data_IF_512284906331
#
_entry.id   IF_512284906331
#
_cell.length_a   1.000
_cell.length_b   1.000
_cell.length_c   1.000
_cell.angle_alpha   90.00
_cell.angle_beta   90.00
_cell.angle_gamma   90.00
#
_symmetry.space_group_name_H-M   'P 1'
#
loop_
_entity.id
_entity.type
_entity.pdbx_description
1 polymer ?
#
# COMPACT_ATOMS: atom_id res chain seq x y z
N UNK A 1 -25.14 -15.51 -4.01
CA UNK A 1 -24.96 -16.89 -4.36
C UNK A 1 -23.89 -16.99 -4.45
N UNK A 2 -23.18 -17.83 -4.40
CA UNK A 2 -21.61 -18.36 -4.29
C UNK A 2 -21.65 -18.91 -5.43
N UNK A 3 -20.43 -18.92 -6.51
CA UNK A 3 -20.19 -19.98 -7.19
C UNK A 3 -18.16 -19.81 -7.39
N UNK A 4 -18.26 -21.11 -7.35
CA UNK A 4 -16.93 -21.83 -7.66
C UNK A 4 -16.25 -21.99 -8.74
N UNK A 5 -15.02 -21.06 -9.03
CA UNK A 5 -15.03 -21.51 -10.51
C UNK A 5 -12.73 -22.19 -10.02
N UNK A 6 -12.90 -23.15 -10.61
CA UNK A 6 -11.52 -23.94 -10.63
C UNK A 6 -10.89 -24.07 -12.21
N UNK A 7 -9.77 -23.71 -12.26
CA UNK A 7 -9.14 -24.11 -13.55
C UNK A 7 -7.64 -23.95 -13.51
N UNK A 8 -7.07 -24.82 -14.44
CA UNK A 8 -5.22 -25.61 -13.99
C UNK A 8 -4.62 -24.28 -14.98
N UNK A 9 -3.00 -23.85 -13.93
CA UNK A 9 -2.25 -22.92 -13.89
C UNK A 9 -1.06 -23.47 -14.92
N UNK A 10 -0.58 -23.58 -16.34
CA UNK A 10 0.36 -24.17 -16.40
C UNK A 10 1.14 -22.77 -16.54
N UNK A 11 2.74 -23.36 -16.36
CA UNK A 11 3.43 -22.64 -16.06
C UNK A 11 5.03 -24.13 -16.05
N UNK A 12 5.77 -23.06 -16.47
CA UNK A 12 7.58 -24.19 -16.49
C UNK A 12 7.98 -23.73 -14.99
N UNK A 13 8.78 -24.47 -14.83
CA UNK A 13 9.95 -24.23 -13.76
C UNK A 13 10.63 -22.87 -13.38
N UNK A 14 10.94 -22.58 -14.58
CA UNK A 14 11.15 -21.15 -14.68
C UNK A 14 10.75 -20.16 -14.48
N UNK A 15 9.27 -19.61 -15.10
CA UNK A 15 8.22 -19.29 -14.54
C UNK A 15 7.97 -19.26 -13.55
N UNK A 16 7.61 -20.19 -12.67
CA UNK A 16 7.42 -20.48 -11.23
C UNK A 16 8.12 -19.84 -10.35
N UNK A 17 9.69 -20.07 -10.49
CA UNK A 17 10.55 -19.59 -9.93
C UNK A 17 10.48 -17.77 -9.76
N UNK A 18 10.37 -17.65 -11.23
CA UNK A 18 10.22 -15.94 -11.57
C UNK A 18 8.99 -15.27 -10.57
N UNK A 19 7.97 -15.86 -10.72
CA UNK A 19 6.50 -15.65 -10.35
C UNK A 19 6.90 -15.50 -8.32
N UNK A 20 7.46 -16.27 -7.65
CA UNK A 20 7.75 -16.51 -6.48
C UNK A 20 8.56 -15.80 -6.28
N UNK A 21 9.24 -15.77 -6.78
CA UNK A 21 10.27 -14.27 -6.70
C UNK A 21 10.03 -12.56 -6.82
N UNK A 22 8.68 -12.40 -7.80
CA UNK A 22 7.88 -11.23 -7.82
C UNK A 22 7.35 -11.33 -6.68
N UNK A 23 6.13 -12.07 -6.33
CA UNK A 23 5.36 -12.54 -5.43
C UNK A 23 5.73 -12.40 -3.72
N UNK A 24 7.41 -12.81 -3.77
CA UNK A 24 7.81 -12.97 -2.37
C UNK A 24 6.75 -13.78 -1.87
N UNK A 25 6.51 -14.95 -1.93
CA UNK A 25 6.63 -16.21 -1.41
C UNK A 25 7.31 -17.76 -1.99
N UNK A 26 6.38 -18.68 -0.86
CA UNK A 26 6.99 -19.55 -1.63
C UNK A 26 6.11 -20.49 -2.45
N UNK A 27 6.53 -21.75 -2.83
CA UNK A 27 5.86 -23.03 -3.23
C UNK A 27 4.11 -23.27 -2.77
N UNK A 28 4.17 -23.50 -1.40
CA UNK A 28 2.78 -23.67 -0.65
C UNK A 28 1.97 -22.90 -0.16
N UNK A 29 2.89 -21.42 -0.69
CA UNK A 29 2.36 -20.56 -1.10
C UNK A 29 1.92 -19.67 -2.42
N UNK A 30 2.07 -20.33 -3.23
CA UNK A 30 2.39 -19.88 -4.87
C UNK A 30 0.86 -19.73 -5.15
N UNK A 31 -0.02 -21.03 -4.72
CA UNK A 31 -1.61 -20.90 -5.14
C UNK A 31 -2.52 -20.39 -4.60
N UNK A 32 -2.05 -20.11 -3.35
CA UNK A 32 -3.07 -19.44 -2.50
C UNK A 32 -2.95 -17.50 -3.44
N UNK A 33 -1.56 -17.45 -3.45
CA UNK A 33 -1.25 -15.72 -4.43
C UNK A 33 -1.74 -15.67 -5.78
N UNK A 34 -2.16 -16.79 -6.05
CA UNK A 34 -2.58 -16.56 -7.77
C UNK A 34 -3.77 -16.74 -7.69
N UNK A 35 -4.39 -17.63 -6.90
CA UNK A 35 -6.08 -17.32 -6.26
C UNK A 35 -6.65 -15.65 -6.07
N UNK A 36 -5.64 -15.52 -5.11
CA UNK A 36 -5.88 -13.96 -4.97
C UNK A 36 -5.83 -12.71 -5.64
N UNK A 37 -4.66 -12.83 -6.86
CA UNK A 37 -4.44 -12.28 -8.23
C UNK A 37 -5.61 -12.18 -9.04
N UNK A 38 -6.27 -13.95 -9.43
CA UNK A 38 -6.95 -14.19 -10.24
C UNK A 38 -8.54 -14.00 -9.94
N UNK A 39 -8.41 -13.84 -8.04
CA UNK A 39 -10.17 -13.15 -8.08
C UNK A 39 -9.95 -11.73 -8.13
N UNK A 40 -8.90 -10.78 -8.29
CA UNK A 40 -8.62 -9.42 -8.38
C UNK A 40 -9.01 -9.24 -10.03
N UNK A 41 -8.70 -10.01 -11.24
CA UNK A 41 -8.39 -10.09 -12.62
C UNK A 41 -10.15 -10.40 -12.91
N UNK A 42 -10.47 -11.76 -12.47
CA UNK A 42 -12.35 -11.90 -12.87
C UNK A 42 -13.17 -10.65 -12.18
N UNK A 43 -12.72 -10.30 -10.54
CA UNK A 43 -13.56 -9.08 -10.96
C UNK A 43 -13.61 -7.73 -11.72
N UNK A 44 -12.57 -7.66 -12.15
CA UNK A 44 -12.05 -6.89 -13.39
C UNK A 44 -13.16 -6.71 -14.65
N UNK A 45 -12.91 -8.25 -14.81
CA UNK A 45 -14.06 -8.52 -16.17
C UNK A 45 -15.18 -8.44 -15.72
N UNK A 46 -15.52 -8.87 -14.64
CA UNK A 46 -17.29 -8.84 -14.44
C UNK A 46 -17.73 -7.43 -13.99
N UNK A 47 -16.91 -6.36 -14.12
CA UNK A 47 -17.56 -5.22 -13.99
C UNK A 47 -17.55 -5.01 -15.29
N UNK A 48 -16.51 -5.23 -15.83
CA UNK A 48 -16.60 -5.00 -17.42
C UNK A 48 -17.88 -5.41 -18.33
N UNK A 49 -18.20 -6.75 -18.10
CA UNK A 49 -19.24 -7.44 -19.08
C UNK A 49 -20.52 -6.90 -18.48
N UNK A 50 -20.40 -6.54 -17.79
CA UNK A 50 -21.88 -6.00 -16.90
C UNK A 50 -21.91 -4.56 -17.00
N UNK A 51 -20.85 -3.88 -17.94
CA UNK A 51 -21.02 -2.66 -18.32
C UNK A 51 -20.68 -1.73 -17.47
N UNK A 52 -20.46 -1.85 -16.53
CA UNK A 52 -20.36 -0.99 -15.13
C UNK A 52 -18.69 -0.30 -14.95
N UNK A 53 -17.98 -0.97 -15.99
CA UNK A 53 -16.87 -0.22 -16.14
C UNK A 53 -16.33 -0.42 -17.58
N UNK A 54 -16.49 0.79 -18.07
CA UNK A 54 -15.65 0.37 -20.17
C UNK A 54 -14.51 1.33 -19.92
N UNK A 55 -13.74 1.01 -20.12
CA UNK A 55 -12.00 1.90 -20.03
C UNK A 55 -11.68 1.29 -21.58
N UNK A 56 -11.03 2.86 -21.88
CA UNK A 56 -10.95 3.64 -23.33
C UNK A 56 -9.17 3.78 -23.33
N UNK A 57 -8.59 4.03 -22.00
CA UNK A 57 -7.66 4.25 -22.20
C UNK A 57 -6.80 3.01 -21.12
N UNK A 58 -5.60 2.60 -21.69
CA UNK A 58 -4.65 1.36 -20.99
C UNK A 58 -4.54 2.10 -19.50
N UNK A 59 -4.16 3.23 -19.30
CA UNK A 59 -3.94 3.72 -18.09
C UNK A 59 -5.62 3.85 -17.11
N UNK A 60 -6.34 3.97 -17.53
CA UNK A 60 -7.66 3.64 -16.51
C UNK A 60 -8.04 2.14 -16.23
N UNK A 61 -7.19 1.05 -16.71
CA UNK A 61 -7.54 -0.29 -16.96
C UNK A 61 -6.48 -0.61 -15.63
N UNK A 62 -5.52 0.27 -15.90
CA UNK A 62 -3.92 -0.13 -14.74
C UNK A 62 -4.60 0.37 -13.42
N UNK A 63 -5.18 1.97 -13.35
CA UNK A 63 -5.99 1.99 -12.35
C UNK A 63 -6.58 1.32 -11.76
N UNK A 64 -7.84 0.51 -12.26
CA UNK A 64 -8.77 -0.13 -11.75
C UNK A 64 -8.29 -1.66 -11.27
N UNK A 65 -7.07 -2.10 -12.09
CA UNK A 65 -6.23 -3.17 -11.70
C UNK A 65 -5.58 -3.21 -10.49
N UNK A 66 -4.71 -2.01 -10.36
CA UNK A 66 -4.67 -1.42 -8.60
C UNK A 66 -5.33 -1.90 -7.81
N UNK A 67 -6.68 -1.29 -7.71
CA UNK A 67 -7.66 -1.20 -7.07
C UNK A 67 -8.31 -2.64 -6.73
N UNK A 68 -8.39 -3.25 -7.78
CA UNK A 68 -8.74 -4.95 -7.36
C UNK A 68 -7.99 -5.45 -6.42
N UNK A 69 -6.80 -5.47 -6.89
CA UNK A 69 -5.43 -6.04 -6.27
C UNK A 69 -5.64 -5.56 -4.65
N UNK A 70 -5.44 -3.77 -4.53
CA UNK A 70 -5.82 -3.70 -2.93
C UNK A 70 -6.85 -4.26 -2.56
N UNK A 71 -8.03 -4.57 -2.66
CA UNK A 71 -9.37 -5.46 -2.13
C UNK A 71 -8.91 -6.59 -1.91
N UNK A 72 -8.40 -7.40 -3.01
CA UNK A 72 -8.26 -8.83 -2.79
C UNK A 72 -6.96 -9.98 -3.04
N UNK A 73 -5.74 -9.05 -3.46
CA UNK A 73 -4.35 -9.38 -3.09
C UNK A 73 -3.56 -9.01 -1.79
N UNK A 74 -3.30 -7.49 -1.16
CA UNK A 74 -3.07 -6.72 -0.63
C UNK A 74 -3.88 -6.85 0.70
N UNK A 75 -5.10 -7.63 0.64
CA UNK A 75 -6.19 -7.87 1.82
C UNK A 75 -7.28 -6.45 2.28
N UNK A 76 -6.71 -4.90 1.50
CA UNK A 76 -7.42 -4.24 2.19
C UNK A 76 -6.38 -2.86 2.21
N UNK A 77 -4.89 -3.31 1.87
CA UNK A 77 -3.62 -2.06 2.18
C UNK A 77 -3.22 -1.84 0.90
N UNK A 78 -3.15 -0.33 1.14
CA UNK A 78 -1.97 -0.25 0.44
C UNK A 78 -0.87 -0.40 -0.20
N UNK A 79 -0.19 -1.03 -1.37
CA UNK A 79 1.01 -1.44 -1.24
C UNK A 79 2.14 -0.43 -1.19
N UNK A 80 3.88 -0.88 -1.18
CA UNK A 80 4.97 -0.06 -1.29
C UNK A 80 5.00 0.03 -2.93
N UNK A 81 5.73 1.05 -3.21
CA UNK A 81 6.08 1.17 -4.79
C UNK A 81 6.76 0.07 -4.58
N UNK A 82 7.35 -0.47 -4.43
CA UNK A 82 8.24 -1.97 -4.65
C UNK A 82 7.56 -2.92 -5.30
N UNK A 83 6.51 -3.07 -4.42
CA UNK A 83 5.69 -4.07 -5.17
C UNK A 83 4.86 -3.95 -6.01
N UNK A 84 4.23 -2.63 -6.22
CA UNK A 84 3.45 -2.05 -7.56
C UNK A 84 4.19 -2.21 -9.17
N UNK A 85 5.45 -1.73 -8.78
CA UNK A 85 6.97 -2.08 -10.03
C UNK A 85 7.53 -3.13 -10.27
N UNK A 86 7.33 -4.50 -8.99
CA UNK A 86 7.17 -5.75 -9.51
C UNK A 86 6.22 -6.22 -10.47
N UNK A 87 4.78 -5.51 -9.94
CA UNK A 87 3.31 -6.38 -10.49
C UNK A 87 3.60 -5.69 -11.86
N UNK A 88 3.19 -4.58 -11.71
CA UNK A 88 3.02 -3.93 -13.27
C UNK A 88 4.24 -3.22 -14.22
N UNK A 89 6.03 -3.71 -13.93
CA UNK A 89 6.57 -3.67 -14.73
C UNK A 89 6.98 -2.25 -14.90
N UNK A 90 6.60 -1.50 -13.93
CA UNK A 90 6.37 0.07 -14.26
C UNK A 90 7.56 0.87 -13.24
N UNK A 91 8.53 2.06 -13.96
CA UNK A 91 8.94 2.74 -12.62
C UNK A 91 8.57 3.58 -11.05
N UNK A 92 9.37 3.68 -10.37
CA UNK A 92 9.27 4.26 -8.93
C UNK A 92 8.20 5.18 -9.24
N UNK A 93 8.42 6.46 -10.50
CA UNK A 93 7.75 7.55 -10.53
C UNK A 93 6.38 7.05 -10.81
N UNK A 94 6.28 6.07 -11.89
CA UNK A 94 4.73 5.45 -12.57
C UNK A 94 4.30 5.19 -11.40
N UNK A 95 4.81 4.67 -10.35
CA UNK A 95 3.82 3.87 -9.15
C UNK A 95 3.54 4.33 -8.28
N UNK A 96 4.10 6.18 -7.99
CA UNK A 96 3.75 7.04 -7.37
C UNK A 96 2.59 7.86 -7.92
N UNK A 97 2.62 8.00 -9.38
CA UNK A 97 1.77 8.45 -10.31
C UNK A 97 0.09 7.40 -9.82
N UNK A 98 0.66 6.57 -10.00
CA UNK A 98 -0.64 5.39 -10.29
C UNK A 98 -1.38 5.75 -8.52
N UNK A 99 -0.93 5.10 -7.62
CA UNK A 99 -1.32 5.36 -6.39
C UNK A 99 -1.97 6.79 -6.10
N UNK A 100 -1.29 7.65 -6.41
CA UNK A 100 -1.90 9.33 -6.61
C UNK A 100 -3.46 9.16 -7.33
N UNK A 101 -3.48 8.67 -8.91
CA UNK A 101 -4.26 8.50 -9.32
C UNK A 101 -5.78 8.04 -8.96
N UNK A 102 -5.39 6.31 -8.01
CA UNK A 102 -6.34 6.05 -8.09
C UNK A 102 -6.98 6.17 -6.66
N UNK A 103 -5.84 6.97 -6.05
CA UNK A 103 -6.42 8.03 -4.25
C UNK A 103 -7.39 8.60 -4.87
N UNK A 104 -7.16 9.55 -5.90
CA UNK A 104 -7.73 10.59 -5.98
C UNK A 104 -9.19 10.01 -6.91
N UNK A 105 -9.43 9.20 -7.83
CA UNK A 105 -10.43 8.81 -8.43
C UNK A 105 -11.65 7.94 -7.76
N UNK A 106 -10.78 7.13 -6.67
CA UNK A 106 -11.69 6.27 -5.73
C UNK A 106 -11.64 6.37 -4.19
N UNK A 107 -11.35 8.14 -4.09
CA UNK A 107 -11.18 8.56 -3.29
C UNK A 107 -12.17 7.51 -1.89
N UNK A 108 -13.54 7.55 -2.20
CA UNK A 108 -14.31 7.14 -1.16
C UNK A 108 -14.37 5.54 -0.87
N UNK A 109 -13.68 4.63 -1.63
CA UNK A 109 -13.56 3.45 -1.67
C UNK A 109 -12.42 2.99 -0.41
N UNK A 110 -10.98 3.86 -1.10
CA UNK A 110 -9.77 4.09 -0.32
C UNK A 110 -9.68 4.56 1.05
N UNK A 111 -10.69 5.39 1.16
CA UNK A 111 -10.50 6.51 2.59
C UNK A 111 -10.26 5.55 3.97
N UNK A 112 -11.10 4.60 3.93
CA UNK A 112 -10.93 3.55 5.27
C UNK A 112 -9.23 3.16 5.22
N UNK A 113 -9.19 2.41 3.97
CA UNK A 113 -8.15 1.51 3.37
C UNK A 113 -6.60 2.55 3.94
N UNK A 114 -6.73 3.60 3.62
CA UNK A 114 -5.80 4.56 3.73
C UNK A 114 -5.58 4.72 4.98
N UNK A 115 -6.60 5.26 5.63
CA UNK A 115 -6.51 5.33 7.17
C UNK A 115 -6.14 4.67 8.32
N UNK A 116 -6.70 3.13 7.81
CA UNK A 116 -5.76 2.14 8.54
C UNK A 116 -4.79 1.74 8.38
N UNK A 117 -4.03 1.67 6.95
CA UNK A 117 -2.73 1.72 6.23
C UNK A 117 -2.25 2.65 7.09
N UNK A 118 -2.21 3.76 7.08
CA UNK A 118 -1.31 5.15 8.21
C UNK A 118 -1.31 4.58 9.94
N UNK A 119 -2.69 4.34 10.23
CA UNK A 119 -2.63 4.08 11.68
C UNK A 119 -1.83 2.61 11.91
N UNK A 120 -1.64 1.74 10.98
CA UNK A 120 -1.09 0.33 10.84
C UNK A 120 0.65 0.99 11.30
N UNK A 121 1.07 1.51 10.22
CA UNK A 121 2.43 2.75 10.26
C UNK A 121 2.73 3.19 11.89
N UNK A 122 1.67 3.86 11.72
CA UNK A 122 2.24 4.45 13.46
C UNK A 122 2.48 3.68 14.72
N UNK A 123 1.57 2.37 14.45
CA UNK A 123 1.24 1.32 15.68
C UNK A 123 2.29 0.48 15.49
N UNK A 124 2.51 -0.12 14.78
CA UNK A 124 2.98 -1.75 14.47
C UNK A 124 5.08 -1.06 14.56
N UNK A 125 4.71 -0.30 13.51
CA UNK A 125 6.51 0.10 12.84
C UNK A 125 7.16 1.09 13.16
N UNK A 126 6.31 2.16 14.12
CA UNK A 126 6.98 3.23 14.70
C UNK A 126 7.80 2.69 15.84
N UNK A 127 9.05 3.45 15.89
CA UNK A 127 9.89 3.14 16.64
C UNK A 127 10.69 4.41 17.34
N UNK A 128 10.68 3.97 18.59
CA UNK A 128 11.30 5.35 19.24
C UNK A 128 12.62 5.77 19.31
N UNK A 129 13.62 6.58 19.39
CA UNK A 129 14.42 7.13 19.56
C UNK A 129 15.59 7.49 20.34
N UNK A 130 16.64 8.15 20.66
CA UNK A 130 17.21 8.72 21.90
C UNK A 130 16.89 9.87 21.75
N UNK A 131 15.96 10.79 21.00
CA UNK A 131 16.09 11.96 20.83
C UNK A 131 14.63 12.26 21.67
N UNK A 132 14.34 11.16 22.20
CA UNK A 132 12.38 11.18 21.91
C UNK A 132 11.46 10.78 20.66
N UNK A 133 12.13 11.25 19.38
CA UNK A 133 11.67 11.50 18.28
C UNK A 133 11.32 10.07 17.97
N UNK A 134 10.66 9.43 16.82
CA UNK A 134 9.96 8.54 16.47
C UNK A 134 10.67 8.12 14.53
N UNK A 135 10.57 7.27 13.92
CA UNK A 135 11.38 6.25 13.29
C UNK A 135 10.50 5.59 12.35
N UNK A 136 10.20 5.98 10.99
CA UNK A 136 9.22 5.00 10.22
C UNK A 136 9.57 4.50 9.13
N UNK A 137 9.66 3.39 9.22
CA UNK A 137 10.37 2.72 7.79
C UNK A 137 8.94 2.77 6.59
N UNK A 138 9.24 4.08 5.92
CA UNK A 138 7.96 4.26 4.59
C UNK A 138 8.85 3.62 3.66
N UNK A 139 8.07 3.06 3.16
CA UNK A 139 7.98 2.19 1.68
C UNK A 139 6.92 2.91 0.59
N UNK A 140 6.38 3.91 1.06
CA UNK A 140 5.95 4.65 -0.16
C UNK A 140 5.81 6.04 -0.05
N UNK A 141 6.26 6.93 -0.96
CA UNK A 141 6.07 8.47 -0.67
C UNK A 141 4.63 9.03 0.01
N UNK A 142 3.37 8.24 -0.94
CA UNK A 142 2.14 8.35 -0.52
C UNK A 142 1.80 8.71 0.86
N UNK A 143 2.17 7.64 1.53
CA UNK A 143 1.72 7.82 2.83
C UNK A 143 2.67 8.79 3.67
N UNK A 144 3.54 9.16 3.13
CA UNK A 144 4.64 10.62 3.70
C UNK A 144 3.98 11.67 3.46
N UNK A 145 3.24 11.92 2.34
CA UNK A 145 2.22 12.79 1.96
C UNK A 145 1.16 13.00 2.54
N UNK A 146 0.64 11.86 2.94
CA UNK A 146 -0.64 12.03 3.48
C UNK A 146 -0.89 12.40 5.34
N UNK A 147 0.72 11.94 5.60
CA UNK A 147 0.78 12.17 6.83
C UNK A 147 1.26 13.56 7.26
N UNK A 148 1.55 14.31 6.51
CA UNK A 148 2.17 15.43 6.23
C UNK A 148 0.72 16.09 6.29
N UNK A 149 0.15 15.64 5.19
CA UNK A 149 -1.62 16.38 4.83
C UNK A 149 -2.41 16.39 6.13
N UNK A 150 -2.39 15.38 7.12
CA UNK A 150 -2.82 15.44 7.96
C UNK A 150 -2.55 16.02 9.33
N UNK A 151 -1.42 16.15 9.65
CA UNK A 151 -0.21 17.18 10.20
C UNK A 151 -0.89 18.64 10.18
N UNK A 152 -0.92 18.96 9.02
CA UNK A 152 -1.17 20.35 7.86
C UNK A 152 -2.89 20.79 8.56
N UNK A 153 -3.67 19.57 8.56
CA UNK A 153 -5.68 20.10 8.74
C UNK A 153 -5.19 19.73 10.29
N UNK A 154 -4.65 19.21 11.16
CA UNK A 154 -4.31 19.66 12.73
C UNK A 154 -3.76 20.73 12.99
N UNK A 155 -3.01 21.33 12.78
CA UNK A 155 -2.06 22.19 13.11
C UNK A 155 -0.89 23.01 11.99
N UNK A 156 -0.95 24.11 11.39
CA UNK A 156 0.57 24.51 10.45
C UNK A 156 1.19 24.61 11.21
N UNK A 157 1.87 24.56 12.96
CA UNK A 157 2.48 24.88 13.42
C UNK A 157 3.57 23.42 13.82
N UNK A 158 2.91 22.44 13.29
CA UNK A 158 3.64 20.57 13.37
C UNK A 158 4.63 20.54 12.81
N UNK A 159 5.87 20.14 12.81
CA UNK A 159 7.00 19.52 12.42
C UNK A 159 6.28 18.75 10.91
N UNK A 160 6.79 17.94 10.09
CA UNK A 160 6.92 17.85 8.97
C UNK A 160 7.72 16.16 9.23
N UNK A 161 6.89 15.15 8.76
CA UNK A 161 7.71 14.13 8.47
C UNK A 161 8.77 14.01 7.16
N UNK A 162 9.74 14.03 7.56
CA UNK A 162 11.20 14.43 6.95
C UNK A 162 11.76 12.95 6.67
N UNK A 163 12.65 12.90 5.70
CA UNK A 163 13.44 11.81 5.07
C UNK A 163 14.38 11.92 6.20
N UNK A 164 14.93 10.62 6.77
CA UNK A 164 16.07 10.75 7.64
C UNK A 164 17.54 10.53 6.66
N UNK A 165 18.62 11.14 6.47
CA UNK A 165 19.54 11.39 6.00
C UNK A 165 20.31 10.66 5.35
N UNK A 166 20.12 9.53 6.90
CA UNK A 166 21.55 8.39 6.77
C UNK A 166 20.77 7.08 6.83
N UNK A 167 19.70 7.24 6.08
CA UNK A 167 18.94 5.76 5.36
C UNK A 167 18.24 5.90 4.44
N UNK A 168 18.29 4.90 3.64
CA UNK A 168 16.67 5.03 2.80
C UNK A 168 16.14 4.28 3.17
N UNK A 169 14.65 4.95 3.23
CA UNK A 169 13.55 4.18 3.48
C UNK A 169 13.08 4.92 5.01
N UNK A 170 13.33 5.03 5.89
CA UNK A 170 13.29 5.83 7.13
C UNK A 170 12.92 6.88 6.94
N UNK A 171 12.58 7.63 7.66
CA UNK A 171 11.42 8.70 8.05
C UNK A 171 11.34 9.36 9.49
N UNK A 172 11.77 10.53 9.99
CA UNK A 172 12.09 10.86 11.51
C UNK A 172 10.45 11.91 11.26
N UNK A 173 9.62 11.41 12.75
CA UNK A 173 8.62 12.31 12.95
C UNK A 173 9.28 12.96 14.07
N UNK A 174 9.12 13.73 14.76
CA UNK A 174 9.32 14.41 15.90
C UNK A 174 7.93 14.32 16.83
N UNK A 175 8.02 14.28 18.03
CA UNK A 175 7.19 13.68 19.46
C UNK A 175 6.21 14.25 19.37
N UNK A 176 5.99 15.62 19.04
CA UNK A 176 4.97 16.35 19.08
C UNK A 176 3.74 15.94 17.80
N UNK A 177 4.23 15.66 16.75
CA UNK A 177 3.60 15.28 15.65
C UNK A 177 2.96 14.30 15.49
N UNK A 178 4.13 13.06 16.49
CA UNK A 178 3.46 11.81 16.47
C UNK A 178 2.25 11.34 17.34
N UNK A 179 2.53 12.13 18.44
CA UNK A 179 1.35 11.96 19.65
C UNK A 179 -0.18 12.65 18.76
N UNK A 180 0.13 13.88 18.15
CA UNK A 180 -0.95 14.46 17.34
C UNK A 180 -1.78 13.15 16.33
N UNK A 181 -0.67 12.74 15.48
CA UNK A 181 -1.23 11.85 14.60
C UNK A 181 -1.85 10.71 15.52
N UNK A 182 -1.21 10.37 16.46
CA UNK A 182 -1.66 8.71 17.57
C UNK A 182 -3.16 9.68 18.46
N UNK A 183 -3.39 10.91 18.74
CA UNK A 183 -4.45 11.21 19.24
C UNK A 183 -5.66 11.08 17.37
N UNK A 184 -5.26 11.73 16.64
CA UNK A 184 -5.75 11.51 15.29
C UNK A 184 -6.62 10.34 14.93
N UNK A 185 -5.40 9.19 15.30
CA UNK A 185 -5.83 7.80 14.70
C UNK A 185 -6.61 7.31 16.09
N UNK A 186 -6.63 7.45 17.19
CA UNK A 186 -7.14 7.17 18.49
C UNK A 186 -6.06 5.40 18.82
N UNK A 187 -5.15 5.89 18.64
CA UNK A 187 -4.02 4.74 18.79
C UNK A 187 -3.13 5.49 20.27
N UNK A 188 -2.22 4.52 21.06
CA UNK A 188 -1.59 4.72 21.90
C UNK A 188 -0.17 4.40 21.36
N UNK A 189 0.73 5.82 22.09
CA UNK A 189 1.91 6.02 21.20
C UNK A 189 2.77 4.81 21.67
N UNK A 190 3.45 4.37 20.85
CA UNK A 190 4.34 3.46 21.04
C UNK A 190 5.50 3.34 21.63
N UNK A 191 6.13 2.25 22.45
CA UNK A 191 6.82 2.09 23.53
C UNK A 191 8.39 1.37 22.82
N UNK A 192 8.26 0.81 21.69
CA UNK A 192 9.22 -0.07 20.81
C UNK A 192 10.72 1.04 20.82
N UNK A 193 11.45 0.89 21.04
CA UNK A 193 12.75 1.56 20.84
C UNK A 193 13.63 1.41 19.28
N UNK A 194 14.23 2.27 18.87
CA UNK A 194 14.87 2.20 17.79
C UNK A 194 16.13 1.47 17.88
N UNK A 195 16.85 0.71 18.09
CA UNK A 195 18.21 0.02 18.17
C UNK A 195 18.23 -0.09 16.91
N UNK A 196 19.96 0.86 16.89
CA UNK A 196 21.30 1.51 16.04
C UNK A 196 21.75 -0.10 15.55
#
# INVERSE_FOLDING_TARGET
>A
MNKTIQFDFEASQEETDLLKNILKCNDQQLGDELSKIAKASLSEYNKMILGQRVFTRGKDMQEFRLLNLIKYYFDGQIPGEQQICALFQVTPTEARGLIRAITAKYQYELSTIIFESLKRLLDDEALKNANADFKLPINNLFFKDELNKILGSISTKLPIVVKDSETNGIYTIQNSSYNELCNHFRIAPTIKDYNA
#
